data_IF_839314281981
#
_entry.id   IF_839314281981
#
_cell.length_a   1.000
_cell.length_b   1.000
_cell.length_c   1.000
_cell.angle_alpha   90.00
_cell.angle_beta   90.00
_cell.angle_gamma   90.00
#
_symmetry.space_group_name_H-M   'P 1'
#
loop_
_entity.id
_entity.type
_entity.pdbx_description
1 polymer ?
#
# COMPACT_ATOMS: atom_id res chain seq x y z
N UNK A 1 -55.96 -49.43 43.76
CA UNK A 1 -54.87 -49.97 43.39
C UNK A 1 -54.42 -49.33 41.95
N UNK A 2 -53.57 -47.87 41.78
CA UNK A 2 -52.70 -47.33 40.50
C UNK A 2 -51.48 -47.39 40.28
N UNK A 3 -50.76 -48.37 39.99
CA UNK A 3 -49.47 -48.33 39.63
C UNK A 3 -49.24 -47.64 38.90
N UNK A 4 -48.16 -46.85 38.79
CA UNK A 4 -46.98 -46.02 37.89
C UNK A 4 -46.68 -46.19 36.47
N UNK A 5 -47.63 -45.98 35.29
CA UNK A 5 -47.17 -46.16 34.09
C UNK A 5 -46.33 -45.71 33.50
N UNK A 6 -45.58 -44.36 33.99
CA UNK A 6 -44.98 -43.68 32.83
C UNK A 6 -43.46 -44.01 33.20
N UNK A 7 -42.76 -44.65 33.90
CA UNK A 7 -41.62 -44.80 34.47
C UNK A 7 -40.64 -46.10 32.92
N UNK A 8 -41.65 -46.46 32.73
CA UNK A 8 -41.00 -48.01 31.89
C UNK A 8 -40.87 -47.22 30.58
N UNK A 9 -41.54 -46.43 29.87
CA UNK A 9 -41.55 -45.94 28.23
C UNK A 9 -39.98 -45.01 28.43
N UNK A 10 -39.61 -44.44 28.92
CA UNK A 10 -38.04 -43.56 29.61
C UNK A 10 -37.24 -44.33 29.12
N UNK A 11 -37.08 -45.26 29.97
CA UNK A 11 -36.08 -46.87 30.00
C UNK A 11 -35.50 -46.83 28.76
N UNK A 12 -36.93 -47.71 28.21
CA UNK A 12 -36.63 -47.79 26.78
C UNK A 12 -36.46 -47.35 25.62
N UNK A 13 -36.34 -45.69 25.60
CA UNK A 13 -36.15 -44.71 24.90
C UNK A 13 -34.66 -44.31 24.88
N UNK A 14 -34.71 -44.38 26.19
CA UNK A 14 -32.63 -43.78 26.48
C UNK A 14 -31.80 -45.68 26.43
N UNK A 15 -32.18 -46.10 26.19
CA UNK A 15 -31.61 -47.41 25.97
C UNK A 15 -31.38 -47.64 24.33
N UNK A 16 -32.39 -47.60 23.67
CA UNK A 16 -32.39 -47.26 21.88
C UNK A 16 -31.69 -46.69 21.86
N UNK A 17 -31.32 -45.20 22.08
CA UNK A 17 -30.70 -43.99 21.65
C UNK A 17 -29.40 -44.40 21.70
N UNK A 18 -28.79 -44.85 23.09
CA UNK A 18 -27.60 -45.72 23.03
C UNK A 18 -26.75 -46.80 22.24
N UNK A 19 -27.46 -47.41 21.67
CA UNK A 19 -27.36 -48.56 21.38
C UNK A 19 -27.21 -48.26 19.66
N UNK A 20 -28.04 -47.34 19.30
CA UNK A 20 -27.82 -46.74 18.04
C UNK A 20 -26.75 -45.80 17.81
N UNK A 21 -26.70 -45.12 18.92
CA UNK A 21 -25.27 -44.35 19.14
C UNK A 21 -23.74 -45.01 18.88
N UNK A 22 -23.65 -46.35 19.41
CA UNK A 22 -22.81 -47.49 19.76
C UNK A 22 -22.50 -47.95 18.25
N UNK A 23 -23.67 -48.39 17.56
CA UNK A 23 -23.62 -48.69 16.73
C UNK A 23 -23.16 -47.96 15.32
N UNK A 24 -23.14 -46.54 15.79
CA UNK A 24 -22.82 -45.35 14.94
C UNK A 24 -21.27 -45.40 15.00
N UNK A 25 -20.51 -45.43 16.28
CA UNK A 25 -19.25 -45.53 16.78
C UNK A 25 -18.58 -46.32 16.20
N UNK A 26 -18.93 -47.95 16.13
CA UNK A 26 -18.57 -49.25 15.62
C UNK A 26 -18.61 -48.95 13.93
N UNK A 27 -18.97 -48.48 13.43
CA UNK A 27 -18.43 -48.28 11.63
C UNK A 27 -17.93 -47.05 11.77
N UNK A 28 -17.39 -46.17 12.58
CA UNK A 28 -16.65 -44.92 11.89
C UNK A 28 -15.16 -45.93 11.69
N UNK A 29 -14.52 -45.18 10.78
CA UNK A 29 -12.94 -45.98 10.09
C UNK A 29 -11.75 -45.76 11.13
N UNK A 30 -11.45 -46.90 11.39
CA UNK A 30 -10.27 -46.46 12.42
C UNK A 30 -9.41 -45.87 12.30
N UNK A 31 -9.21 -44.70 12.96
CA UNK A 31 -8.15 -43.20 12.29
C UNK A 31 -6.93 -44.18 12.78
N UNK A 32 -6.26 -44.46 11.48
CA UNK A 32 -4.71 -44.46 11.94
C UNK A 32 -3.75 -44.28 12.96
N UNK A 33 -3.61 -45.01 14.22
CA UNK A 33 -2.61 -44.44 15.62
C UNK A 33 -1.53 -43.72 14.65
N UNK A 34 -1.13 -42.51 14.76
CA UNK A 34 -0.06 -41.47 14.71
C UNK A 34 0.61 -41.97 15.35
N UNK A 35 2.22 -42.84 15.17
CA UNK A 35 3.52 -42.91 15.76
C UNK A 35 3.98 -41.43 16.00
N UNK A 36 3.88 -40.48 16.65
CA UNK A 36 4.30 -39.19 16.64
C UNK A 36 6.37 -40.06 16.71
N UNK A 37 6.66 -39.44 15.99
CA UNK A 37 8.25 -39.40 15.34
C UNK A 37 9.07 -38.55 16.56
N UNK A 38 9.77 -39.06 17.26
CA UNK A 38 10.48 -38.28 18.70
C UNK A 38 11.48 -37.41 18.25
N UNK A 39 12.10 -37.70 16.86
CA UNK A 39 13.13 -36.75 15.93
C UNK A 39 12.36 -35.42 15.16
N UNK A 40 11.36 -35.99 14.71
CA UNK A 40 10.41 -34.38 14.52
C UNK A 40 9.95 -33.42 15.45
N UNK A 41 10.00 -33.50 16.53
CA UNK A 41 10.02 -32.71 18.02
C UNK A 41 11.02 -32.26 18.11
N UNK A 42 12.58 -33.12 18.32
CA UNK A 42 13.96 -32.76 18.28
C UNK A 42 14.36 -31.54 17.49
N UNK A 43 14.10 -31.72 16.02
CA UNK A 43 14.15 -31.08 14.70
C UNK A 43 13.63 -29.68 15.03
N UNK A 44 12.53 -29.22 15.36
CA UNK A 44 11.62 -28.18 16.06
C UNK A 44 12.35 -27.57 17.10
N UNK A 45 12.88 -28.24 18.10
CA UNK A 45 13.63 -28.13 18.97
C UNK A 45 14.96 -27.21 18.34
N UNK A 46 15.92 -27.98 17.50
CA UNK A 46 17.11 -27.53 17.18
C UNK A 46 16.96 -26.12 16.32
N UNK A 47 15.76 -26.23 15.53
CA UNK A 47 15.07 -24.95 14.47
C UNK A 47 14.88 -23.80 15.69
N UNK A 48 14.47 -23.65 16.81
CA UNK A 48 14.29 -22.79 17.84
C UNK A 48 14.79 -22.75 18.16
N UNK A 49 16.78 -22.90 18.38
CA UNK A 49 17.84 -22.36 18.86
C UNK A 49 18.22 -21.62 17.76
N UNK A 50 18.66 -22.09 16.37
CA UNK A 50 19.19 -21.33 15.47
C UNK A 50 18.35 -20.33 15.26
N UNK A 51 17.06 -20.25 15.62
CA UNK A 51 15.83 -18.94 15.40
C UNK A 51 16.54 -17.51 16.79
N UNK A 52 16.50 -18.40 17.83
CA UNK A 52 17.25 -17.41 18.38
C UNK A 52 18.72 -17.05 18.59
N UNK A 53 19.31 -17.74 18.06
CA UNK A 53 20.88 -17.50 17.98
C UNK A 53 21.14 -16.35 16.87
N UNK A 54 20.02 -16.27 15.85
CA UNK A 54 19.71 -15.21 14.52
C UNK A 54 19.48 -13.65 14.88
N UNK A 55 18.40 -13.88 16.39
CA UNK A 55 17.78 -12.91 16.99
C UNK A 55 19.24 -11.76 18.14
N UNK A 56 19.99 -12.67 17.94
CA UNK A 56 21.32 -11.68 18.95
C UNK A 56 22.23 -11.28 17.89
N UNK A 57 21.64 -10.67 16.38
CA UNK A 57 22.50 -9.70 15.64
C UNK A 57 21.67 -8.51 15.71
N UNK A 58 22.03 -7.72 16.36
CA UNK A 58 21.34 -6.58 16.29
C UNK A 58 20.36 -5.84 15.35
N UNK A 59 19.22 -5.69 15.60
CA UNK A 59 18.07 -5.33 14.77
C UNK A 59 18.58 -4.06 14.61
N UNK A 60 19.30 -3.77 13.58
CA UNK A 60 18.92 -2.36 12.69
C UNK A 60 17.98 -2.77 12.53
N UNK A 61 17.16 -1.96 12.49
CA UNK A 61 15.53 -1.06 12.05
C UNK A 61 16.15 -0.90 11.21
N UNK A 62 15.88 -1.75 9.78
CA UNK A 62 16.28 -1.42 8.68
C UNK A 62 14.89 -1.04 7.72
N UNK A 63 14.29 -0.08 7.58
CA UNK A 63 13.41 0.48 6.92
C UNK A 63 13.56 -0.68 5.44
N UNK A 64 12.19 -1.19 5.47
CA UNK A 64 11.39 -2.30 4.57
C UNK A 64 10.43 -1.65 3.10
N UNK A 65 10.41 -0.14 3.50
CA UNK A 65 9.47 0.64 2.22
C UNK A 65 10.01 1.83 2.43
N UNK A 66 10.09 2.15 1.17
CA UNK A 66 10.43 3.52 0.31
C UNK A 66 8.79 4.26 -0.24
N UNK A 67 9.01 5.03 0.39
CA UNK A 67 7.39 6.42 0.13
C UNK A 67 8.26 7.25 -0.29
N UNK A 68 7.53 7.70 -2.06
CA UNK A 68 8.39 8.66 -2.05
C UNK A 68 6.60 9.57 -2.48
N UNK A 69 7.15 10.57 -2.07
CA UNK A 69 5.41 11.64 -2.39
C UNK A 69 6.23 13.04 -2.97
N UNK A 70 5.28 13.37 -3.96
CA UNK A 70 5.57 14.67 -5.28
C UNK A 70 4.76 15.37 -4.56
N UNK A 71 5.47 16.59 -4.35
CA UNK A 71 5.07 17.91 -3.78
C UNK A 71 5.06 18.91 -4.41
N UNK A 72 3.53 19.64 -5.22
CA UNK A 72 3.93 20.51 -6.00
C UNK A 72 2.37 21.44 -5.48
N UNK A 73 3.17 22.83 -5.23
CA UNK A 73 1.92 23.75 -4.98
C UNK A 73 1.26 24.32 -5.82
N UNK A 74 0.86 23.36 -6.64
CA UNK A 74 0.00 24.28 -7.53
C UNK A 74 -1.64 24.35 -8.13
N UNK A 75 -2.46 23.73 -6.78
CA UNK A 75 -3.74 23.83 -6.47
C UNK A 75 -3.90 24.22 -5.13
N UNK A 76 -5.02 25.33 -4.68
CA UNK A 76 -5.04 25.52 -3.04
C UNK A 76 -5.39 24.64 -2.14
N UNK A 77 -5.74 23.33 -2.15
CA UNK A 77 -5.66 22.23 -1.33
C UNK A 77 -4.31 21.38 -1.55
N UNK A 78 -2.89 21.81 -1.99
CA UNK A 78 -1.77 20.92 -2.15
C UNK A 78 -1.36 21.23 -0.96
N UNK A 79 -1.10 21.98 0.02
CA UNK A 79 -0.61 22.09 1.11
C UNK A 79 -0.67 21.54 2.39
N UNK A 80 -2.94 21.45 2.21
CA UNK A 80 -3.80 21.48 3.45
C UNK A 80 -3.04 19.94 3.08
N UNK A 81 -3.13 19.37 1.41
CA UNK A 81 -3.32 17.60 1.19
C UNK A 81 -1.44 17.05 2.13
N UNK A 82 -0.42 17.77 1.83
CA UNK A 82 0.53 17.70 2.25
C UNK A 82 0.75 17.64 3.82
N UNK A 83 0.11 18.49 4.25
CA UNK A 83 0.06 18.78 6.20
C UNK A 83 -0.58 17.92 6.37
N UNK A 84 -1.88 17.36 6.24
CA UNK A 84 -2.76 16.14 6.83
C UNK A 84 -2.11 14.90 6.57
N UNK A 85 -1.21 14.65 5.58
CA UNK A 85 -0.69 13.35 5.38
C UNK A 85 0.48 13.39 6.35
N UNK A 86 1.34 14.16 6.69
CA UNK A 86 2.23 14.10 7.24
C UNK A 86 2.11 13.94 8.94
N UNK A 87 1.12 14.92 9.58
CA UNK A 87 0.61 14.63 10.72
C UNK A 87 -0.03 13.29 10.84
N UNK A 88 -1.36 12.97 9.76
CA UNK A 88 -2.01 11.72 10.08
C UNK A 88 -1.11 10.50 10.07
N UNK A 89 0.24 10.18 9.11
CA UNK A 89 0.39 9.30 8.03
C UNK A 89 1.82 8.87 8.42
N UNK A 90 2.54 9.40 8.71
CA UNK A 90 4.02 9.30 8.86
C UNK A 90 4.73 8.99 10.01
N UNK A 91 5.09 8.30 10.55
CA UNK A 91 5.75 8.52 11.88
C UNK A 91 7.13 7.59 11.93
N UNK A 92 7.83 7.74 12.91
CA UNK A 92 9.27 7.16 13.68
C UNK A 92 9.00 5.99 13.90
N UNK A 93 9.92 4.86 13.20
CA UNK A 93 10.41 3.40 13.45
C UNK A 93 9.16 2.65 12.73
N UNK A 94 8.43 2.91 11.74
CA UNK A 94 7.25 2.40 11.19
C UNK A 94 8.05 1.69 9.87
N UNK A 95 8.71 1.63 9.52
CA UNK A 95 9.75 0.67 8.83
C UNK A 95 9.34 1.22 7.39
N UNK A 96 8.76 2.96 7.32
CA UNK A 96 9.37 3.22 6.01
C UNK A 96 10.38 4.51 6.41
N UNK A 97 10.96 4.32 4.88
CA UNK A 97 11.65 5.75 4.78
C UNK A 97 10.80 6.95 3.61
N UNK A 98 10.89 7.93 4.15
CA UNK A 98 9.88 8.69 3.31
C UNK A 98 10.32 10.08 2.78
N UNK A 99 10.23 10.16 1.20
CA UNK A 99 11.00 11.04 0.55
C UNK A 99 9.90 11.98 0.01
N UNK A 100 10.36 13.39 0.72
CA UNK A 100 8.86 14.69 0.11
C UNK A 100 9.87 15.04 -0.90
N UNK A 101 9.38 14.96 -2.44
CA UNK A 101 10.08 15.67 -3.20
C UNK A 101 9.60 17.36 -3.38
N UNK A 102 10.28 18.34 -3.40
CA UNK A 102 9.40 19.60 -3.62
C UNK A 102 9.19 19.82 -4.76
N UNK A 103 8.44 20.11 -5.48
CA UNK A 103 8.34 20.53 -7.17
C UNK A 103 8.53 22.12 -7.24
N UNK A 104 9.64 22.66 -7.05
CA UNK A 104 9.62 24.05 -7.32
C UNK A 104 8.57 24.92 -8.74
N UNK A 105 7.99 25.79 -8.18
CA UNK A 105 7.09 26.52 -9.83
C UNK A 105 7.87 27.84 -9.80
N UNK A 106 8.04 27.95 -11.26
CA UNK A 106 9.31 29.35 -11.52
C UNK A 106 10.09 29.44 -11.06
N UNK A 107 11.08 28.29 -10.85
CA UNK A 107 12.36 28.09 -10.28
C UNK A 107 12.91 28.71 -8.97
N UNK A 108 11.61 28.63 -7.75
CA UNK A 108 11.33 29.33 -6.63
C UNK A 108 11.68 28.19 -5.50
N UNK A 109 12.38 27.83 -5.16
CA UNK A 109 12.58 26.49 -3.70
C UNK A 109 11.74 26.93 -2.87
N UNK A 110 10.96 25.92 -2.35
CA UNK A 110 9.92 26.05 -1.54
C UNK A 110 11.01 26.11 -0.52
N UNK A 111 10.14 26.85 0.58
CA UNK A 111 10.83 27.66 1.57
C UNK A 111 10.23 26.71 3.24
N UNK A 112 11.23 25.40 3.51
CA UNK A 112 10.75 24.33 4.13
C UNK A 112 10.75 24.82 5.35
N UNK A 113 10.81 25.80 5.94
CA UNK A 113 10.67 26.05 6.99
C UNK A 113 9.02 26.44 7.65
N UNK A 114 8.17 26.75 6.40
CA UNK A 114 6.81 26.75 6.43
C UNK A 114 6.21 25.37 5.96
N UNK A 115 6.84 24.45 5.82
CA UNK A 115 6.11 23.13 5.49
C UNK A 115 6.23 22.50 6.99
N UNK A 116 5.17 21.18 6.69
CA UNK A 116 5.03 20.35 8.46
C UNK A 116 6.33 19.95 8.46
N UNK A 117 6.80 19.50 9.94
CA UNK A 117 7.71 19.60 10.84
C UNK A 117 7.72 17.76 10.31
N UNK A 118 8.95 17.34 9.64
CA UNK A 118 9.00 16.05 9.15
C UNK A 118 9.93 15.47 10.49
N UNK A 119 10.12 13.96 10.88
CA UNK A 119 10.64 13.05 11.83
C UNK A 119 11.96 13.30 11.56
N UNK A 120 12.99 13.18 12.05
CA UNK A 120 14.52 13.53 11.85
C UNK A 120 15.00 12.08 11.65
N UNK A 121 14.50 10.96 11.88
CA UNK A 121 15.09 9.43 11.52
C UNK A 121 14.97 9.38 10.28
N UNK A 122 13.25 9.28 9.40
CA UNK A 122 13.48 8.53 8.71
C UNK A 122 12.79 9.19 7.52
N UNK A 123 12.70 10.49 7.68
CA UNK A 123 12.12 11.46 6.75
C UNK A 123 12.76 12.68 5.66
N UNK A 124 12.68 12.95 5.03
CA UNK A 124 13.57 13.60 4.16
C UNK A 124 12.38 14.70 3.03
N UNK A 125 13.14 15.88 3.06
CA UNK A 125 12.47 17.11 2.26
C UNK A 125 13.77 16.93 0.68
N UNK A 126 13.35 16.99 -0.37
CA UNK A 126 14.19 16.84 -1.33
C UNK A 126 13.67 17.95 -2.58
N UNK A 127 14.25 19.27 -3.11
CA UNK A 127 13.92 20.35 -4.11
C UNK A 127 14.42 19.70 -5.52
N UNK A 128 13.42 20.12 -6.07
CA UNK A 128 13.58 19.34 -7.16
C UNK A 128 12.90 20.18 -8.11
N UNK A 129 12.78 21.29 -9.45
CA UNK A 129 12.68 21.48 -10.39
C UNK A 129 11.35 21.28 -11.49
N UNK A 130 10.35 21.84 -11.48
CA UNK A 130 8.99 20.93 -11.55
C UNK A 130 9.34 21.10 -13.32
N UNK A 131 10.11 20.27 -13.62
CA UNK A 131 10.47 20.26 -15.64
C UNK A 131 9.47 19.00 -16.16
N UNK A 132 9.44 18.11 -15.39
CA UNK A 132 9.22 16.44 -15.75
C UNK A 132 7.97 15.90 -14.84
N UNK A 133 7.21 16.47 -14.50
CA UNK A 133 5.86 16.07 -13.93
C UNK A 133 6.41 14.88 -12.78
N UNK A 134 5.35 14.34 -12.13
CA UNK A 134 5.36 13.78 -11.02
C UNK A 134 6.77 12.39 -11.51
N UNK A 135 6.39 11.70 -12.62
CA UNK A 135 7.00 10.69 -12.80
C UNK A 135 8.42 10.63 -12.65
N UNK A 136 8.94 11.40 -13.63
CA UNK A 136 9.90 12.15 -13.97
C UNK A 136 10.63 13.00 -12.69
N UNK A 137 9.93 13.37 -11.69
CA UNK A 137 10.69 13.60 -10.39
C UNK A 137 11.05 12.46 -10.10
N UNK A 138 10.62 11.56 -9.72
CA UNK A 138 10.46 10.49 -9.12
C UNK A 138 11.96 9.69 -9.74
N UNK A 139 12.05 9.47 -11.40
CA UNK A 139 13.17 9.09 -12.23
C UNK A 139 14.55 9.72 -11.70
N UNK A 140 14.50 11.42 -11.77
CA UNK A 140 15.42 12.26 -11.48
C UNK A 140 16.03 11.56 -9.72
N UNK A 141 14.77 11.52 -9.15
CA UNK A 141 15.25 11.06 -7.48
C UNK A 141 16.34 9.47 -7.92
N UNK A 142 15.55 8.46 -8.55
CA UNK A 142 15.96 7.53 -8.77
C UNK A 142 17.41 7.51 -9.45
N UNK A 143 17.64 8.52 -10.37
CA UNK A 143 19.10 8.75 -10.46
C UNK A 143 19.93 9.38 -9.68
N UNK A 144 19.30 10.32 -8.85
CA UNK A 144 20.21 11.49 -8.21
C UNK A 144 20.64 10.45 -6.62
N UNK A 145 19.95 9.95 -6.22
CA UNK A 145 19.57 10.13 -4.52
C UNK A 145 19.62 8.21 -4.11
N UNK A 146 19.72 7.12 -5.31
CA UNK A 146 19.94 5.86 -5.37
C UNK A 146 20.91 4.64 -5.73
N UNK A 147 20.82 3.66 -5.20
CA UNK A 147 22.08 2.84 -5.73
C UNK A 147 20.99 1.46 -5.67
N UNK A 148 21.63 0.53 -6.37
CA UNK A 148 21.10 -1.12 -6.70
C UNK A 148 19.92 -1.11 -7.26
N UNK A 149 19.91 -0.26 -8.50
CA UNK A 149 19.18 -0.32 -9.84
C UNK A 149 19.26 -1.74 -10.42
N UNK A 150 18.81 -2.78 -10.69
CA UNK A 150 19.06 -3.76 -11.39
C UNK A 150 18.79 -3.74 -12.82
N UNK A 151 18.67 -2.71 -13.65
CA UNK A 151 18.70 -2.66 -14.93
C UNK A 151 19.77 -1.15 -15.19
N UNK A 152 20.72 -0.72 -14.51
CA UNK A 152 21.69 0.41 -14.29
C UNK A 152 23.13 -0.54 -14.65
N UNK A 153 23.94 -0.50 -15.46
CA UNK A 153 24.81 -0.61 -15.38
C UNK A 153 25.45 -0.27 -14.21
N UNK A 154 26.54 -1.02 -13.05
CA UNK A 154 27.27 -0.29 -11.85
C UNK A 154 27.86 0.72 -12.54
N UNK A 155 27.54 2.03 -12.68
CA UNK A 155 28.56 3.38 -12.98
C UNK A 155 28.95 3.07 -11.13
N UNK A 156 30.14 3.03 -11.03
CA UNK A 156 30.72 2.88 -9.43
C UNK A 156 30.33 3.91 -8.67
N UNK A 157 30.06 3.41 -7.63
CA UNK A 157 29.52 4.35 -6.38
C UNK A 157 30.13 5.55 -6.01
N UNK A 158 31.59 5.73 -7.03
CA UNK A 158 32.41 6.51 -6.82
C UNK A 158 31.82 7.70 -7.21
N UNK A 159 30.94 7.77 -8.61
CA UNK A 159 30.66 8.73 -9.34
C UNK A 159 29.00 9.36 -8.76
N UNK A 160 28.08 8.75 -8.17
CA UNK A 160 27.27 9.24 -7.15
C UNK A 160 27.30 10.43 -6.38
N UNK A 161 28.82 10.08 -5.32
CA UNK A 161 28.69 10.59 -4.64
C UNK A 161 29.40 12.18 -4.37
N UNK A 162 29.91 12.42 -5.81
CA UNK A 162 30.15 13.78 -6.10
C UNK A 162 28.96 14.83 -6.61
N UNK A 163 28.12 14.34 -6.34
CA UNK A 163 27.23 15.22 -7.66
C UNK A 163 26.07 15.88 -6.11
N UNK A 164 25.97 15.08 -5.07
CA UNK A 164 24.77 15.75 -3.93
C UNK A 164 25.29 16.54 -3.29
N UNK A 165 25.41 18.24 -3.06
CA UNK A 165 25.82 19.18 -2.12
C UNK A 165 24.51 19.29 -0.94
N UNK A 166 23.47 18.14 -1.34
CA UNK A 166 22.42 18.03 -0.45
C UNK A 166 22.44 16.98 0.70
N UNK A 167 22.96 17.04 1.56
CA UNK A 167 22.22 15.62 2.83
C UNK A 167 22.57 14.10 2.15
N UNK A 168 23.89 13.98 2.59
CA UNK A 168 24.01 12.40 3.05
C UNK A 168 23.10 11.58 2.61
N UNK A 169 22.11 11.21 1.79
CA UNK A 169 21.00 9.95 2.53
C UNK A 169 21.32 9.31 0.32
N UNK A 170 21.92 8.44 0.63
CA UNK A 170 22.07 7.53 -0.68
C UNK A 170 21.19 6.81 -0.03
N UNK A 171 20.13 6.14 -0.81
CA UNK A 171 19.16 5.23 -0.43
C UNK A 171 19.33 3.50 -1.60
N UNK A 172 20.04 2.68 -0.77
CA UNK A 172 19.53 1.36 -1.75
C UNK A 172 18.67 0.68 -1.59
N UNK A 173 18.43 0.52 -3.19
CA UNK A 173 17.01 -0.13 -3.39
C UNK A 173 16.78 -1.45 -3.37
N UNK A 174 17.71 -2.20 -3.27
CA UNK A 174 18.18 -3.51 -2.63
C UNK A 174 17.07 -3.88 -1.32
N UNK A 175 17.61 -2.62 -0.27
CA UNK A 175 17.26 -2.92 0.76
C UNK A 175 15.26 -2.98 0.88
N UNK A 176 14.79 -2.36 0.33
CA UNK A 176 13.35 -2.39 0.19
C UNK A 176 12.88 -3.36 0.01
N UNK A 177 11.26 -3.95 0.33
CA UNK A 177 10.95 -5.33 0.17
C UNK A 177 9.08 -4.48 -0.57
N UNK A 178 9.46 -2.92 -0.31
CA UNK A 178 8.00 -2.23 -0.96
C UNK A 178 8.21 -1.00 -0.89
N UNK A 179 7.68 -0.33 -2.22
CA UNK A 179 7.70 1.04 -2.91
C UNK A 179 6.04 1.69 -3.13
N UNK A 180 6.00 2.95 -2.24
CA UNK A 180 4.86 3.45 -2.64
C UNK A 180 5.21 4.57 -3.19
N UNK A 181 4.79 5.22 -4.07
CA UNK A 181 4.52 6.68 -4.79
C UNK A 181 3.03 7.20 -4.74
N UNK A 182 3.38 8.60 -4.19
CA UNK A 182 2.09 9.27 -4.14
C UNK A 182 2.51 10.84 -4.66
N UNK A 183 0.97 12.12 -4.70
CA UNK A 183 1.03 13.29 -4.80
C UNK A 183 0.34 14.43 -3.74
N UNK A 184 0.91 15.35 -4.27
CA UNK A 184 -0.31 16.22 -3.75
C UNK A 184 -1.52 16.31 -3.99
N UNK A 185 -1.71 15.58 -5.33
CA UNK A 185 -3.25 15.75 -5.28
C UNK A 185 -4.27 15.09 -4.64
N UNK A 186 -4.13 14.10 -3.54
CA UNK A 186 -4.90 13.51 -2.43
C UNK A 186 -4.76 14.09 -1.42
N UNK A 187 -5.64 13.44 -0.57
CA UNK A 187 -5.78 13.68 0.89
C UNK A 187 -6.43 12.29 1.38
N UNK A 188 -5.66 11.81 2.46
CA UNK A 188 -5.79 10.40 3.46
C UNK A 188 -4.54 10.60 4.12
N UNK A 189 -4.38 9.37 5.17
CA UNK A 189 -5.59 8.51 5.17
C UNK A 189 -6.95 8.36 5.85
N UNK A 190 -8.15 7.91 5.40
CA UNK A 190 -9.13 7.96 6.41
C UNK A 190 -9.52 6.37 6.26
N UNK A 191 -9.65 6.53 7.48
CA UNK A 191 -10.17 4.97 7.89
C UNK A 191 -11.38 5.43 8.88
N UNK A 192 -12.40 4.62 8.94
CA UNK A 192 -13.50 3.99 9.88
C UNK A 192 -13.37 3.56 11.29
N UNK A 193 -14.14 4.21 12.09
CA UNK A 193 -13.57 4.16 13.65
C UNK A 193 -13.26 2.48 13.99
N UNK A 194 -14.21 1.50 13.69
CA UNK A 194 -13.76 -0.01 14.31
C UNK A 194 -12.83 -0.34 13.24
N UNK A 195 -11.69 0.29 12.08
CA UNK A 195 -10.29 0.09 12.01
C UNK A 195 -9.78 0.32 12.80
N UNK A 196 -9.56 1.50 12.87
CA UNK A 196 -8.73 1.95 14.01
C UNK A 196 -8.86 1.17 15.79
N UNK A 197 -10.49 1.03 15.79
CA UNK A 197 -10.29 -0.01 17.37
C UNK A 197 -9.55 -1.44 16.59
N UNK A 198 -9.30 -1.52 15.68
CA UNK A 198 -9.06 -3.26 15.25
C UNK A 198 -7.35 -2.88 15.14
N UNK A 199 -6.65 -2.09 14.93
CA UNK A 199 -5.34 -1.48 14.35
C UNK A 199 -4.78 -1.67 16.16
N UNK A 200 -5.62 -0.98 17.10
CA UNK A 200 -5.28 -0.39 18.40
C UNK A 200 -5.75 -1.86 19.36
N UNK A 201 -6.18 -2.80 18.98
CA UNK A 201 -6.29 -4.44 19.43
C UNK A 201 -5.15 -5.10 19.23
N UNK A 202 -4.76 -5.16 17.62
CA UNK A 202 -3.97 -5.91 16.60
C UNK A 202 -2.80 -5.67 17.71
N UNK A 203 -2.33 -3.99 17.49
CA UNK A 203 -0.94 -4.36 18.31
C UNK A 203 -0.86 -4.54 19.22
N UNK A 204 -2.26 -4.18 20.22
CA UNK A 204 -2.13 -4.91 22.24
C UNK A 204 -1.54 -6.62 21.89
N UNK A 205 -2.19 -7.03 21.21
CA UNK A 205 -2.39 -8.48 21.12
C UNK A 205 -1.07 -9.14 20.56
N UNK A 206 -0.80 -8.71 19.29
CA UNK A 206 0.33 -9.00 18.55
C UNK A 206 1.59 -8.22 18.96
N UNK A 207 1.87 -7.44 19.95
CA UNK A 207 2.81 -6.42 19.75
C UNK A 207 3.64 -5.75 19.02
N UNK A 208 2.19 -5.64 17.83
CA UNK A 208 3.04 -5.10 16.34
C UNK A 208 1.72 -4.06 15.86
N UNK A 209 2.19 -3.40 15.57
CA UNK A 209 1.50 -1.76 15.14
C UNK A 209 0.45 -2.22 13.70
N UNK A 210 -0.72 -2.00 13.50
CA UNK A 210 -1.22 -1.96 12.47
C UNK A 210 -0.87 -0.62 11.51
N UNK A 211 -0.07 -0.50 10.63
CA UNK A 211 -0.10 0.96 9.90
C UNK A 211 -0.86 1.07 8.59
N UNK A 212 -1.50 2.61 8.47
CA UNK A 212 -2.46 2.29 6.86
C UNK A 212 -1.94 1.63 5.88
N UNK A 213 -0.16 1.81 5.43
CA UNK A 213 0.26 1.14 4.38
C UNK A 213 0.16 -0.41 4.24
N UNK A 214 -0.13 -1.36 5.66
CA UNK A 214 -0.45 -2.80 5.26
C UNK A 214 -1.44 -3.05 4.73
N UNK A 215 -2.74 -2.48 4.74
CA UNK A 215 -3.77 -2.53 3.82
C UNK A 215 -3.40 -2.89 2.15
N UNK A 216 -2.48 -2.03 1.74
CA UNK A 216 -2.40 -2.17 0.31
C UNK A 216 -0.97 -3.25 0.00
N UNK A 217 0.34 -3.19 1.39
CA UNK A 217 0.93 -4.62 0.69
C UNK A 217 0.57 -5.56 1.34
N UNK A 218 -0.50 -6.25 1.81
CA UNK A 218 -1.21 -7.41 2.08
C UNK A 218 -2.13 -7.54 0.71
N UNK A 219 -2.22 -7.03 -0.17
CA UNK A 219 -2.70 -7.19 -1.26
C UNK A 219 -1.61 -7.51 -2.56
N UNK A 220 -0.65 -7.36 -2.42
CA UNK A 220 0.91 -7.99 -3.01
C UNK A 220 0.41 -9.22 -2.93
N UNK A 221 1.09 -9.86 -3.40
CA UNK A 221 2.00 -11.80 -3.58
C UNK A 221 2.51 -11.85 -4.99
N UNK A 222 2.26 -13.10 -4.99
CA UNK A 222 3.21 -13.82 -6.16
C UNK A 222 2.54 -13.29 -7.30
N UNK A 223 1.35 -13.11 -7.64
CA UNK A 223 0.81 -12.87 -8.86
C UNK A 223 0.43 -11.19 -8.90
N UNK A 224 0.38 -10.70 -7.56
CA UNK A 224 -0.64 -9.41 -7.50
C UNK A 224 0.78 -8.87 -7.27
N UNK A 225 1.51 -7.51 -8.15
CA UNK A 225 2.49 -6.73 -7.94
C UNK A 225 2.03 -5.10 -8.48
N UNK A 226 0.90 -4.77 -8.38
CA UNK A 226 0.38 -3.33 -8.45
C UNK A 226 -0.64 -2.98 -7.37
N UNK A 227 -0.56 -2.13 -6.78
CA UNK A 227 -1.76 -2.17 -5.79
C UNK A 227 -2.16 -0.78 -5.79
N UNK A 228 -3.16 -0.08 -5.94
CA UNK A 228 -3.30 1.53 -6.01
C UNK A 228 -4.65 1.88 -5.13
N UNK A 229 -5.22 2.94 -4.80
CA UNK A 229 -6.40 3.01 -4.28
C UNK A 229 -7.87 3.13 -5.07
N UNK A 230 -7.30 3.12 -6.07
CA UNK A 230 -8.22 2.92 -7.58
C UNK A 230 -7.70 2.08 -8.65
N UNK A 231 -8.73 1.92 -9.58
CA UNK A 231 -8.44 1.17 -11.23
C UNK A 231 -9.08 2.05 -11.95
N UNK A 232 -8.97 2.62 -12.76
CA UNK A 232 -9.62 3.29 -13.93
C UNK A 232 -9.59 2.12 -15.31
N UNK A 233 -10.56 2.13 -15.86
CA UNK A 233 -10.93 1.15 -17.14
C UNK A 233 -10.57 2.33 -18.67
N UNK A 234 -10.11 3.55 -18.08
CA UNK A 234 -10.06 4.30 -19.53
C UNK A 234 -8.61 4.91 -19.70
N UNK A 235 -8.49 4.66 -20.59
CA UNK A 235 -8.46 3.85 -22.19
C UNK A 235 -8.59 2.63 -21.81
N UNK A 236 -7.75 2.16 -21.19
CA UNK A 236 -7.49 0.68 -21.08
C UNK A 236 -7.55 0.54 -18.96
N UNK A 237 -7.57 -0.56 -18.59
CA UNK A 237 -7.68 -0.32 -17.20
C UNK A 237 -6.14 -0.71 -17.06
N UNK A 238 -6.24 0.67 -15.62
CA UNK A 238 -4.75 0.89 -14.78
C UNK A 238 -5.08 1.10 -13.32
N UNK A 239 -4.27 0.84 -12.45
CA UNK A 239 -4.15 2.02 -11.33
C UNK A 239 -3.46 3.59 -11.74
N UNK A 240 -4.74 4.24 -10.96
CA UNK A 240 -4.47 5.58 -10.94
C UNK A 240 -3.36 6.51 -10.10
N UNK A 241 -2.51 7.21 -11.48
CA UNK A 241 -1.38 7.50 -10.65
C UNK A 241 -1.00 8.29 -9.64
N UNK A 242 -2.16 8.68 -8.45
CA UNK A 242 -1.93 9.53 -7.84
C UNK A 242 -1.38 8.86 -6.25
N UNK A 243 -1.48 7.52 -6.11
CA UNK A 243 -1.07 6.23 -5.14
C UNK A 243 -0.63 4.85 -5.95
N UNK A 244 0.01 4.47 -6.10
CA UNK A 244 0.77 3.45 -6.36
C UNK A 244 1.53 2.31 -5.35
N UNK A 245 1.26 1.28 -5.26
CA UNK A 245 2.55 0.16 -4.05
C UNK A 245 2.18 -0.59 -4.84
N UNK A 246 3.58 -1.36 -4.89
CA UNK A 246 4.30 -2.37 -5.57
C UNK A 246 5.33 -2.66 -4.42
N UNK A 247 5.46 -4.24 -4.66
CA UNK A 247 6.58 -5.07 -4.05
C UNK A 247 8.18 -4.95 -4.59
N UNK A 248 9.33 -5.31 -4.28
CA UNK A 248 10.46 -5.61 -5.36
C UNK A 248 10.41 -5.93 -6.35
N UNK A 249 9.74 -6.79 -6.90
CA UNK A 249 9.56 -7.49 -8.26
C UNK A 249 9.31 -6.85 -9.31
N UNK A 250 8.05 -5.41 -8.71
CA UNK A 250 7.41 -5.33 -9.42
C UNK A 250 7.74 -3.85 -9.79
N UNK A 251 8.46 -3.53 -8.60
CA UNK A 251 9.21 -2.33 -9.05
C UNK A 251 10.55 -2.86 -9.81
N UNK A 252 11.25 -3.97 -9.74
CA UNK A 252 12.29 -3.72 -10.83
C UNK A 252 11.59 -4.16 -12.01
N UNK A 253 10.48 -4.61 -12.18
CA UNK A 253 9.70 -4.72 -14.05
C UNK A 253 9.56 -2.45 -14.49
N UNK A 254 9.34 -2.07 -13.24
CA UNK A 254 9.22 -0.73 -13.55
C UNK A 254 10.20 0.64 -13.72
N UNK A 255 11.42 -0.34 -13.17
CA UNK A 255 13.12 -0.24 -13.49
C UNK A 255 13.15 0.33 -14.96
N UNK A 256 12.75 -1.03 -15.43
CA UNK A 256 13.32 -1.03 -16.95
C UNK A 256 12.72 0.05 -17.75
N UNK A 257 14.47 0.77 -18.39
CA UNK A 257 14.40 1.43 -19.38
C UNK A 257 13.53 0.73 -20.98
N UNK A 258 12.88 1.68 -21.39
CA UNK A 258 12.52 1.36 -22.94
C UNK A 258 13.38 2.01 -23.81
N UNK A 259 13.65 1.34 -24.86
CA UNK A 259 13.75 2.60 -26.04
C UNK A 259 13.04 2.65 -26.82
N UNK A 260 11.94 3.73 -27.01
CA UNK A 260 11.03 4.02 -27.62
C UNK A 260 12.03 4.37 -28.73
N UNK A 261 11.59 4.18 -30.28
CA UNK A 261 12.23 3.94 -31.99
C UNK A 261 12.34 5.67 -32.10
N UNK A 262 12.83 6.53 -31.52
CA UNK A 262 13.30 7.82 -31.58
C UNK A 262 14.75 8.00 -31.61
N UNK A 263 15.68 6.89 -31.71
CA UNK A 263 16.60 7.20 -30.74
C UNK A 263 17.55 7.79 -29.61
N UNK A 264 16.54 8.30 -28.52
CA UNK A 264 16.75 8.50 -27.20
C UNK A 264 16.37 7.12 -26.43
N UNK A 265 17.07 7.19 -25.35
CA UNK A 265 17.18 6.18 -24.25
C UNK A 265 16.05 6.89 -23.30
N UNK A 266 14.45 6.10 -23.24
CA UNK A 266 13.41 6.68 -22.74
C UNK A 266 14.09 6.03 -21.49
N UNK A 267 13.49 6.88 -20.41
CA UNK A 267 14.42 6.20 -19.02
C UNK A 267 13.19 5.48 -18.51
N UNK A 268 12.23 4.63 -19.22
CA UNK A 268 11.17 3.85 -19.24
C UNK A 268 9.75 4.71 -18.31
N UNK A 269 9.15 4.17 -17.38
CA UNK A 269 7.96 4.55 -16.75
C UNK A 269 7.79 5.61 -15.93
N UNK A 270 9.39 6.30 -15.70
CA UNK A 270 10.00 7.39 -15.10
C UNK A 270 10.47 8.07 -15.93
N UNK A 271 10.69 8.21 -16.95
CA UNK A 271 11.39 9.47 -17.53
C UNK A 271 10.62 10.24 -17.80
N UNK A 272 11.61 11.85 -18.06
CA UNK A 272 11.30 12.96 -18.15
C UNK A 272 10.42 13.30 -19.62
N UNK A 273 9.67 13.44 -19.63
CA UNK A 273 8.24 13.88 -20.89
C UNK A 273 8.29 15.27 -21.09
N UNK A 274 8.23 15.84 -22.53
CA UNK A 274 7.68 17.16 -22.54
C UNK A 274 6.63 17.21 -22.48
N UNK A 275 5.27 16.75 -22.32
CA UNK A 275 4.09 16.82 -22.25
C UNK A 275 3.01 16.07 -21.04
N UNK A 276 1.87 16.73 -20.96
CA UNK A 276 1.66 15.75 -19.79
C UNK A 276 0.72 15.03 -20.59
N UNK A 277 0.60 14.66 -22.21
CA UNK A 277 -0.43 13.28 -22.81
C UNK A 277 0.84 12.54 -22.60
N UNK A 278 2.16 13.00 -22.65
CA UNK A 278 3.08 12.02 -23.08
C UNK A 278 3.45 11.06 -21.73
N UNK A 279 3.42 11.86 -20.64
CA UNK A 279 3.34 11.63 -19.22
C UNK A 279 2.12 10.61 -19.15
N UNK A 280 1.09 10.90 -19.25
CA UNK A 280 -0.27 10.13 -19.24
C UNK A 280 0.15 8.58 -19.61
N UNK A 281 -0.19 8.94 -20.96
CA UNK A 281 0.47 7.65 -21.79
C UNK A 281 1.47 6.47 -21.74
N UNK A 282 2.63 7.12 -21.52
CA UNK A 282 3.87 6.40 -21.15
C UNK A 282 4.37 5.67 -19.56
N UNK A 283 3.88 6.91 -18.74
CA UNK A 283 3.91 6.73 -17.58
C UNK A 283 3.02 6.05 -16.72
N UNK A 284 1.59 6.75 -16.57
CA UNK A 284 0.39 6.83 -15.44
C UNK A 284 -0.11 5.12 -16.23
N UNK A 285 -0.38 5.03 -17.49
CA UNK A 285 -1.12 4.18 -18.21
C UNK A 285 0.05 2.67 -18.41
N UNK A 286 1.60 2.92 -18.75
CA UNK A 286 2.63 2.32 -19.16
C UNK A 286 3.05 1.81 -17.71
N UNK A 287 2.96 2.15 -16.61
CA UNK A 287 2.93 1.51 -15.35
C UNK A 287 1.98 0.12 -15.43
N UNK A 288 0.73 0.02 -15.45
CA UNK A 288 -0.10 -0.90 -15.58
C UNK A 288 0.05 -2.13 -16.43
N UNK A 289 0.22 -1.60 -17.87
CA UNK A 289 0.60 -2.34 -18.93
C UNK A 289 1.84 -2.96 -18.57
N UNK A 290 3.01 -1.95 -18.49
CA UNK A 290 4.41 -3.40 -17.87
C UNK A 290 4.31 -4.58 -16.78
N UNK A 291 3.37 -4.08 -16.12
CA UNK A 291 3.08 -5.02 -14.86
C UNK A 291 2.46 -6.52 -15.37
N UNK A 292 0.88 -5.84 -16.09
CA UNK A 292 0.42 -7.17 -16.80
C UNK A 292 1.23 -7.71 -18.09
N UNK A 293 1.73 -6.73 -18.91
CA UNK A 293 2.57 -7.67 -19.74
C UNK A 293 3.60 -8.37 -19.53
N UNK A 294 4.56 -8.38 -18.28
CA UNK A 294 4.91 -9.34 -17.61
C UNK A 294 4.23 -10.44 -17.10
N UNK A 295 3.04 -10.86 -17.05
CA UNK A 295 2.25 -11.90 -16.88
C UNK A 295 1.44 -11.96 -15.06
N UNK A 296 2.00 -10.25 -14.26
CA UNK A 296 1.47 -9.91 -13.04
C UNK A 296 0.25 -9.52 -13.38
N UNK A 297 -0.34 -9.57 -11.81
CA UNK A 297 -1.76 -9.04 -11.69
C UNK A 297 -1.74 -7.85 -10.94
N UNK A 298 -2.69 -6.67 -11.36
CA UNK A 298 -2.77 -5.64 -10.35
C UNK A 298 -4.17 -5.65 -9.21
N UNK A 299 -4.33 -4.45 -8.45
CA UNK A 299 -5.32 -4.82 -7.78
C UNK A 299 -5.48 -3.09 -7.02
N UNK A 300 -6.99 -3.09 -6.83
CA UNK A 300 -7.19 -1.38 -5.87
C UNK A 300 -7.90 -2.06 -4.54
N UNK A 301 -8.27 -0.87 -3.86
CA UNK A 301 -8.98 -0.99 -2.70
C UNK A 301 -10.52 -1.00 -2.93
N UNK A 302 -10.88 -0.17 -4.11
CA UNK A 302 -12.42 -0.19 -4.35
C UNK A 302 -12.89 -1.08 -4.09
N UNK A 303 -14.27 -1.02 -3.44
CA UNK A 303 -14.91 -1.91 -3.10
C UNK A 303 -15.78 -2.67 -4.73
N UNK A 304 -15.68 -1.85 -5.41
CA UNK A 304 -16.85 -2.12 -7.02
C UNK A 304 -15.59 -3.58 -7.39
N UNK A 305 -14.47 -3.38 -7.24
CA UNK A 305 -13.15 -4.54 -7.28
C UNK A 305 -12.84 -5.57 -6.20
N UNK A 306 -13.65 -5.38 -4.95
CA UNK A 306 -13.50 -6.37 -3.61
C UNK A 306 -13.48 -7.94 -4.72
N UNK A 307 -12.14 -8.70 -4.15
CA UNK A 307 -12.03 -9.58 -4.85
C UNK A 307 -11.35 -10.04 -6.63
N UNK A 308 -11.49 -8.91 -7.03
CA UNK A 308 -11.24 -8.86 -8.46
C UNK A 308 -9.51 -8.08 -8.60
N UNK A 309 -9.09 -9.20 -9.03
CA UNK A 309 -7.51 -9.05 -9.81
C UNK A 309 -7.86 -9.26 -11.41
N UNK A 310 -7.05 -7.69 -11.30
CA UNK A 310 -7.02 -7.74 -12.89
C UNK A 310 -5.36 -8.16 -13.59
N UNK A 311 -5.67 -9.38 -14.11
CA UNK A 311 -4.32 -9.84 -15.24
C UNK A 311 -4.83 -9.67 -16.76
N UNK A 312 -4.04 -9.73 -17.49
CA UNK A 312 -4.01 -9.41 -18.97
C UNK A 312 -5.35 -9.90 -19.61
N UNK A 313 -5.98 -10.73 -19.19
CA UNK A 313 -7.26 -11.70 -19.89
C UNK A 313 -8.28 -11.11 -18.73
N UNK A 314 -8.17 -11.22 -17.57
CA UNK A 314 -9.33 -10.55 -16.43
C UNK A 314 -10.17 -9.24 -16.70
N UNK A 315 -8.88 -8.20 -17.45
CA UNK A 315 -8.81 -6.63 -17.74
C UNK A 315 -9.61 -6.11 -19.05
N UNK A 316 -10.50 -7.33 -19.70
CA UNK A 316 -11.24 -7.53 -20.91
C UNK A 316 -12.86 -6.86 -19.63
N UNK A 317 -13.07 -6.97 -18.26
CA UNK A 317 -14.65 -7.26 -17.99
C UNK A 317 -14.10 -6.19 -17.11
N UNK A 318 -13.51 -4.84 -17.24
CA UNK A 318 -13.21 -3.71 -16.64
C UNK A 318 -14.55 -2.97 -17.05
N UNK A 319 -15.35 -2.65 -16.32
CA UNK A 319 -16.54 -2.14 -16.33
C UNK A 319 -16.52 -0.90 -15.48
N UNK A 320 -15.65 -0.08 -15.45
CA UNK A 320 -16.17 1.73 -14.97
C UNK A 320 -15.55 2.91 -16.02
N UNK A 321 -17.12 2.47 -17.06
CA UNK A 321 -16.39 3.40 -17.76
C UNK A 321 -17.16 5.25 -17.94
N UNK A 322 -16.29 5.60 -16.83
CA UNK A 322 -15.64 6.72 -16.55
C UNK A 322 -14.70 6.83 -15.63
N UNK A 323 -13.48 8.10 -15.22
CA UNK A 323 -12.31 8.23 -14.33
C UNK A 323 -13.29 7.82 -12.80
N UNK A 324 -12.98 6.67 -12.01
CA UNK A 324 -13.22 6.47 -10.78
C UNK A 324 -12.91 7.87 -9.69
N UNK A 325 -12.73 8.86 -9.74
CA UNK A 325 -12.31 9.44 -8.73
C UNK A 325 -13.54 11.08 -9.01
N UNK A 326 -14.02 10.98 -10.28
CA UNK A 326 -15.38 11.48 -10.54
C UNK A 326 -16.33 11.44 -9.87
N UNK A 327 -17.77 12.13 -9.27
CA UNK A 327 -18.16 11.87 -8.75
C UNK A 327 -19.31 11.44 -9.28
N UNK A 328 -20.74 10.43 -9.28
CA UNK A 328 -21.68 9.69 -9.52
C UNK A 328 -20.79 8.91 -10.96
N UNK A 329 -19.44 8.40 -10.61
CA UNK A 329 -18.77 7.53 -11.85
C UNK A 329 -18.56 6.25 -11.80
N UNK A 330 -19.00 5.98 -10.20
CA UNK A 330 -18.81 4.32 -10.42
C UNK A 330 -19.92 3.76 -9.64
N UNK A 331 -20.80 3.49 -11.28
CA UNK A 331 -22.26 3.21 -10.90
C UNK A 331 -23.24 3.57 -10.43
N UNK A 332 -23.11 4.87 -10.78
CA UNK A 332 -23.75 6.24 -10.20
C UNK A 332 -23.55 6.83 -8.59
N UNK A 333 -22.82 6.06 -8.21
CA UNK A 333 -22.06 6.34 -6.91
C UNK A 333 -20.47 7.40 -7.12
N UNK A 334 -20.37 8.14 -5.86
CA UNK A 334 -19.12 8.41 -5.84
C UNK A 334 -17.99 7.67 -5.08
N UNK A 335 -16.56 7.67 -5.09
CA UNK A 335 -15.72 7.25 -4.31
C UNK A 335 -15.90 7.32 -2.57
N UNK A 336 -16.01 6.86 -1.79
CA UNK A 336 -16.13 6.78 -0.57
C UNK A 336 -14.98 6.74 -0.05
N UNK A 337 -14.25 8.23 0.70
CA UNK A 337 -12.68 7.55 1.58
C UNK A 337 -12.64 7.00 2.45
N UNK A 338 -13.37 6.53 2.89
CA UNK A 338 -13.27 5.01 3.89
C UNK A 338 -12.94 3.67 2.75
N UNK A 339 -13.06 3.86 1.84
CA UNK A 339 -13.45 2.38 0.66
C UNK A 339 -12.37 2.66 0.60
N UNK A 340 -11.56 3.85 -0.50
CA UNK A 340 -10.19 3.82 -1.35
C UNK A 340 -8.93 4.74 -0.25
N UNK A 341 -9.05 4.62 1.10
CA UNK A 341 -8.20 5.47 2.12
C UNK A 341 -7.69 6.81 1.80
N UNK A 342 -7.82 6.92 -0.02
CA UNK A 342 -6.86 8.51 -0.11
C UNK A 342 -8.09 8.96 -1.02
N UNK A 343 -8.50 9.77 -1.35
CA UNK A 343 -9.26 10.58 -2.22
C UNK A 343 -8.24 11.63 -3.08
N UNK A 344 -8.71 11.83 -4.15
CA UNK A 344 -8.30 12.87 -5.04
C UNK A 344 -9.02 13.80 -4.87
N UNK A 345 -8.24 15.33 -4.13
CA UNK A 345 -8.46 16.54 -3.24
C UNK A 345 -7.61 17.40 -3.96
N UNK A 346 -7.92 18.09 -5.02
CA UNK A 346 -7.70 18.97 -6.07
C UNK A 346 -8.77 19.93 -6.08
N UNK A 347 -8.25 21.04 -7.25
CA UNK A 347 -9.85 22.25 -7.51
C UNK A 347 -10.19 21.93 -8.47
N UNK A 348 -10.38 20.70 -9.30
CA UNK A 348 -11.09 20.10 -10.04
C UNK A 348 -12.82 19.69 -9.40
N UNK A 349 -13.75 20.61 -10.21
CA UNK A 349 -15.34 20.39 -9.18
C UNK A 349 -15.93 19.11 -9.97
N UNK A 350 -15.27 17.81 -10.42
CA UNK A 350 -15.69 16.92 -11.07
C UNK A 350 -15.39 15.87 -9.54
N UNK A 351 -15.01 16.37 -8.56
CA UNK A 351 -14.29 15.87 -7.54
C UNK A 351 -15.03 15.79 -6.33
N UNK A 352 -16.31 16.90 -6.14
CA UNK A 352 -16.76 17.17 -5.11
C UNK A 352 -17.10 16.21 -3.81
N UNK A 353 -18.12 15.52 -4.10
CA UNK A 353 -18.78 14.53 -3.68
C UNK A 353 -17.26 13.94 -2.39
N UNK A 354 -16.56 13.25 -2.96
CA UNK A 354 -15.64 12.41 -2.38
C UNK A 354 -14.72 13.58 -1.61
N UNK A 355 -14.37 15.00 -2.03
CA UNK A 355 -13.65 15.78 -1.01
C UNK A 355 -14.60 16.09 0.16
N UNK A 356 -16.03 16.40 -0.32
CA UNK A 356 -16.70 17.12 0.73
C UNK A 356 -16.76 15.85 2.01
N UNK A 357 -16.96 14.87 1.63
CA UNK A 357 -16.34 13.37 2.50
C UNK A 357 -15.16 13.79 3.33
N UNK A 358 -14.11 13.49 3.04
CA UNK A 358 -12.67 14.08 3.48
C UNK A 358 -12.36 15.01 3.86
N UNK A 359 -13.69 15.89 3.84
CA UNK A 359 -13.07 16.93 4.81
C UNK A 359 -13.92 17.38 5.84
N UNK A 360 -15.33 16.73 6.12
CA UNK A 360 -16.10 16.30 7.16
C UNK A 360 -15.40 15.29 7.96
N UNK A 361 -14.71 14.15 7.16
CA UNK A 361 -13.99 13.02 8.16
C UNK A 361 -12.35 14.14 9.02
N UNK A 362 -12.00 14.52 8.14
CA UNK A 362 -11.08 15.32 9.02
C UNK A 362 -11.57 16.43 9.83
N UNK A 363 -12.73 17.30 9.87
CA UNK A 363 -13.32 18.04 10.67
C UNK A 363 -13.38 16.85 11.69
N UNK A 364 -14.28 15.50 12.10
CA UNK A 364 -14.48 14.69 13.17
C UNK A 364 -13.49 14.39 13.91
N UNK A 365 -12.42 14.23 13.04
CA UNK A 365 -11.12 13.63 14.21
C UNK A 365 -10.33 14.38 14.68
N UNK A 366 -10.28 15.83 13.75
CA UNK A 366 -10.03 17.31 15.09
C UNK A 366 -10.30 17.30 15.99
N UNK A 367 -11.95 17.52 15.42
CA UNK A 367 -12.95 18.13 17.02
C UNK A 367 -13.29 16.95 18.19
N UNK A 368 -12.41 15.39 17.82
CA UNK A 368 -12.33 14.36 18.88
C UNK A 368 -10.64 14.58 19.59
N UNK A 369 -9.92 14.72 18.60
CA UNK A 369 -8.71 15.28 19.37
C UNK A 369 -8.65 16.06 19.94
N UNK A 370 -9.00 17.41 19.63
CA UNK A 370 -8.96 18.67 20.44
C UNK A 370 -9.77 18.64 21.96
N UNK A 371 -11.01 17.68 21.98
CA UNK A 371 -11.84 17.47 23.28
C UNK A 371 -11.07 16.24 24.01
N UNK A 372 -10.12 15.26 23.42
CA UNK A 372 -9.14 14.53 24.14
C UNK A 372 -7.84 15.17 24.79
N UNK A 373 -7.47 16.31 24.31
CA UNK A 373 -6.73 17.30 24.34
C UNK A 373 -7.04 18.25 26.19
N UNK A 374 -8.11 18.91 26.02
CA UNK A 374 -9.38 19.41 27.23
C UNK A 374 -9.35 18.55 28.34
N UNK A 375 -9.71 16.91 27.85
CA UNK A 375 -9.70 16.12 29.24
C UNK A 375 -8.61 15.67 30.00
N UNK A 376 -7.04 16.35 29.76
CA UNK A 376 -6.17 15.85 29.99
C UNK A 376 -5.61 17.11 30.70
#
# INVERSE_FOLDING_TARGET
MEFNKHNTISSVIIFFTTLIFLLFLSKLPRYKQWSFDHQYILNLFDSSKQLQNATSLSSINTSEILLIYVYANVHVHAYGNLKYFIETAVRENDGVDYVFILQQTENKPIDETKLPRLPQKNAFYFQHENKCFDYGTMGWFFDQFTIGNPWQPSTSITEHVNRSNNSNAVFNLKQYKYFIFMNSSIRGPFFPPYFLKFASDYQMEYHKPFYWYTIFIRRLNDKVKLVGGTISCIPVPHVQSYLLVTDSIGFSILLKSSTANTGRIYAGVFGCYPSKSDTTTISELGISKLILDSGYMMSSLMSKHQMINFSKNVTYNCQVYANPYSDKSVDGSSLEPYDVVFVKFNAKKTTTDAQDRAMLYQRWMEETTAKNRTLR
#
